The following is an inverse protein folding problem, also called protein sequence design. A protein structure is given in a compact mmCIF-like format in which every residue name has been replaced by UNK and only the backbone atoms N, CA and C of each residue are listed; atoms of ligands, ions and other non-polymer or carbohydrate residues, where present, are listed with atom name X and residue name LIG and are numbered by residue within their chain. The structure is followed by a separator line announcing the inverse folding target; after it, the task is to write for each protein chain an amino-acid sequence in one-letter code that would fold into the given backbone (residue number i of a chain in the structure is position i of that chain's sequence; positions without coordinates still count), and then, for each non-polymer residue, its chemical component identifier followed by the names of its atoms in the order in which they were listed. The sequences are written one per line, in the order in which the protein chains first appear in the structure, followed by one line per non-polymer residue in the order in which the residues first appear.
data_IF_581836481461
#
_entry.id   IF_581836481461
#
_cell.length_a   1.000
_cell.length_b   1.000
_cell.length_c   1.000
_cell.angle_alpha   90.00
_cell.angle_beta   90.00
_cell.angle_gamma   90.00
#
_symmetry.space_group_name_H-M   'P 1'
#
loop_
_entity.id
_entity.type
_entity.pdbx_description
1 polymer ?
#
# COMPACT_ATOMS: atom_id res chain seq x y z
N UNK A 1 0.85 -30.65 2.31
CA UNK A 1 0.89 -30.49 1.06
C UNK A 1 0.00 -29.21 0.60
N UNK A 2 0.17 -28.08 0.89
CA UNK A 2 -0.32 -26.98 1.14
C UNK A 2 0.78 -25.84 0.02
N UNK A 3 1.36 -25.58 -1.07
CA UNK A 3 2.09 -24.36 -1.05
C UNK A 3 1.78 -24.02 -2.53
N UNK A 4 0.64 -24.53 -2.86
CA UNK A 4 0.07 -23.99 -4.42
C UNK A 4 -0.70 -22.81 -4.02
N UNK A 5 -1.86 -22.82 -3.00
CA UNK A 5 -2.78 -21.77 -3.15
C UNK A 5 -2.15 -20.65 -2.38
N UNK A 6 -1.11 -20.85 -1.23
CA UNK A 6 -0.71 -19.42 -1.23
C UNK A 6 -0.22 -18.47 -2.52
N UNK A 7 0.35 -19.00 -2.95
CA UNK A 7 0.97 -17.98 -4.44
C UNK A 7 0.35 -17.30 -4.87
N UNK A 8 -1.31 -17.84 -5.03
CA UNK A 8 -2.00 -17.11 -6.01
C UNK A 8 -2.43 -15.93 -5.49
N UNK A 9 -3.00 -16.31 -4.02
CA UNK A 9 -3.56 -15.25 -3.12
C UNK A 9 -2.66 -13.91 -3.09
N UNK A 10 -1.38 -13.70 -3.18
CA UNK A 10 -0.79 -12.68 -3.15
C UNK A 10 -0.69 -12.44 -4.72
N UNK A 11 -0.57 -12.94 -5.56
CA UNK A 11 -0.34 -11.85 -6.96
C UNK A 11 -1.63 -11.28 -7.09
N UNK A 12 -2.76 -12.15 -6.83
CA UNK A 12 -4.25 -11.32 -7.23
C UNK A 12 -3.98 -10.15 -6.26
N UNK A 13 -3.51 -9.87 -4.87
CA UNK A 13 -3.52 -8.97 -4.27
C UNK A 13 -2.96 -7.87 -4.57
N UNK A 14 -1.31 -8.00 -5.40
CA UNK A 14 -0.79 -7.44 -5.45
C UNK A 14 -1.38 -6.70 -6.98
N UNK A 15 -1.92 -7.08 -7.79
CA UNK A 15 -2.74 -6.83 -8.48
C UNK A 15 -3.66 -5.37 -8.14
N UNK A 16 -4.67 -6.41 -7.78
CA UNK A 16 -5.88 -5.15 -6.75
C UNK A 16 -4.92 -3.86 -6.39
N UNK A 17 -3.90 -3.67 -5.74
CA UNK A 17 -3.35 -2.44 -5.22
C UNK A 17 -2.74 -1.98 -6.42
N UNK A 18 -2.29 -2.55 -7.55
CA UNK A 18 -2.13 -1.69 -8.71
C UNK A 18 -2.43 -0.83 -9.32
N UNK A 19 -4.08 -1.95 -9.50
CA UNK A 19 -5.45 -1.22 -10.24
C UNK A 19 -6.22 0.16 -9.63
N UNK A 20 -6.28 -0.17 -7.86
CA UNK A 20 -6.89 0.62 -7.06
C UNK A 20 -5.89 1.90 -7.00
N UNK A 21 -4.51 1.99 -7.14
CA UNK A 21 -3.74 3.39 -7.48
C UNK A 21 -3.77 3.88 -8.47
N UNK A 22 -3.87 3.43 -9.92
CA UNK A 22 -4.24 3.45 -11.19
C UNK A 22 -5.65 4.18 -10.72
N UNK A 23 -6.81 3.64 -10.32
CA UNK A 23 -8.04 4.15 -10.30
C UNK A 23 -8.02 5.43 -9.70
N UNK A 24 -7.25 5.59 -8.56
CA UNK A 24 -7.16 6.92 -8.06
C UNK A 24 -6.07 8.34 -8.61
N UNK A 25 -5.54 7.53 -9.64
CA UNK A 25 -4.35 8.24 -10.35
C UNK A 25 -3.04 8.52 -9.46
N UNK A 26 -3.05 7.82 -8.85
CA UNK A 26 -1.51 7.67 -7.59
C UNK A 26 -0.79 6.87 -7.88
N UNK A 27 0.52 7.61 -8.24
CA UNK A 27 2.00 6.98 -8.85
C UNK A 27 2.35 5.70 -8.20
N UNK A 28 2.84 4.69 -8.40
CA UNK A 28 3.14 3.53 -8.08
C UNK A 28 4.77 3.97 -7.32
N UNK A 29 5.54 4.80 -8.00
CA UNK A 29 6.46 5.36 -7.57
C UNK A 29 6.23 6.03 -5.55
N UNK A 30 5.10 6.22 -5.45
CA UNK A 30 4.87 6.87 -4.06
C UNK A 30 4.95 5.81 -3.46
N UNK A 31 4.68 4.86 -3.52
CA UNK A 31 3.88 3.55 -2.63
C UNK A 31 5.65 2.27 -2.63
N UNK A 32 5.80 2.35 -3.88
CA UNK A 32 7.56 1.05 -4.39
C UNK A 32 8.58 2.12 -4.67
N UNK A 33 9.71 1.70 -4.54
CA UNK A 33 10.63 2.01 -4.84
C UNK A 33 11.76 0.72 -5.52
N UNK A 34 11.81 1.12 -6.59
CA UNK A 34 12.53 -0.50 -7.09
C UNK A 34 14.15 -0.02 -7.51
N UNK A 35 14.72 -1.73 -7.34
CA UNK A 35 16.00 -1.72 -6.80
C UNK A 35 16.17 -3.08 -7.24
N UNK A 36 17.44 -3.38 -8.05
CA UNK A 36 18.16 -4.55 -8.57
C UNK A 36 17.64 -5.55 -7.88
N UNK A 37 17.44 -7.02 -8.46
CA UNK A 37 16.69 -8.03 -7.99
C UNK A 37 18.03 -8.11 -6.81
N UNK A 38 19.32 -8.16 -6.71
CA UNK A 38 20.31 -8.41 -6.06
C UNK A 38 20.92 -7.60 -5.11
N UNK A 39 20.02 -6.58 -5.35
CA UNK A 39 20.47 -4.79 -4.43
C UNK A 39 20.49 -5.34 -2.57
N UNK A 40 21.43 -5.35 -1.88
CA UNK A 40 21.55 -5.15 -0.97
C UNK A 40 20.56 -3.98 0.10
N UNK A 41 20.59 -4.53 1.11
CA UNK A 41 20.07 -3.31 2.45
C UNK A 41 20.76 -2.00 2.16
N UNK A 42 21.99 -1.84 2.40
CA UNK A 42 23.04 -1.19 2.51
C UNK A 42 23.25 -0.47 1.00
N UNK A 43 22.84 -0.92 -0.38
CA UNK A 43 22.62 -0.57 -1.41
C UNK A 43 21.94 -0.01 -2.02
N UNK A 44 21.03 0.12 -1.26
CA UNK A 44 19.58 1.49 -1.20
C UNK A 44 19.73 2.74 -1.14
N UNK A 45 20.23 3.69 -2.39
CA UNK A 45 19.94 5.14 -2.80
C UNK A 45 18.79 5.64 -1.47
N UNK A 46 18.76 5.61 -0.06
CA UNK A 46 18.06 5.86 0.89
C UNK A 46 17.51 7.40 0.80
N UNK A 47 18.55 8.29 0.13
CA UNK A 47 18.04 9.73 -0.34
C UNK A 47 16.90 9.88 -1.14
N UNK A 48 16.65 8.90 -2.27
CA UNK A 48 15.79 9.15 -2.65
C UNK A 48 14.57 8.41 -2.55
N UNK A 49 14.50 7.66 -1.41
CA UNK A 49 13.00 7.14 -1.32
C UNK A 49 12.42 8.35 -0.14
N UNK A 50 10.78 8.10 -0.34
CA UNK A 50 9.99 8.83 0.46
C UNK A 50 10.52 8.59 2.37
N UNK A 51 10.10 9.95 3.02
CA UNK A 51 10.27 9.47 4.73
C UNK A 51 9.07 8.99 4.98
N UNK A 52 8.33 8.74 4.48
CA UNK A 52 7.05 7.90 5.03
C UNK A 52 7.50 6.59 4.49
N UNK A 53 6.57 5.50 4.98
CA UNK A 53 6.39 3.81 5.13
C UNK A 53 6.70 3.82 3.59
N UNK A 54 7.58 2.86 3.05
CA UNK A 54 7.72 2.20 1.74
C UNK A 54 8.13 1.42 1.39
N UNK A 55 7.61 0.29 0.53
CA UNK A 55 7.87 -0.97 -0.15
C UNK A 55 9.16 -0.45 -0.70
N UNK A 56 10.39 -0.94 -0.58
CA UNK A 56 11.10 -1.63 -1.70
C UNK A 56 11.37 -2.62 -2.46
N UNK A 57 10.66 -2.84 -3.74
CA UNK A 57 11.03 -4.02 -4.22
C UNK A 57 11.51 -4.54 -5.42
N UNK A 58 12.63 -5.54 -4.86
CA UNK A 58 13.78 -5.80 -5.50
C UNK A 58 13.26 -6.77 -7.03
N UNK A 59 13.70 -5.78 -7.99
CA UNK A 59 13.56 -6.89 -9.36
C UNK A 59 13.30 -4.92 -10.23
N UNK A 60 13.03 -5.57 -11.25
CA UNK A 60 12.55 -4.69 -12.57
C UNK A 60 10.98 -4.20 -12.24
N UNK A 61 9.73 -5.12 -11.63
CA UNK A 61 8.74 -4.83 -11.47
C UNK A 61 7.79 -5.42 -10.27
N UNK A 62 6.74 -5.18 -9.64
CA UNK A 62 6.21 -5.79 -8.34
C UNK A 62 6.09 -7.01 -8.98
N UNK A 63 5.32 -7.53 -10.25
CA UNK A 63 5.00 -8.77 -10.78
C UNK A 63 6.30 -9.77 -10.48
N UNK A 64 7.38 -9.37 -11.32
CA UNK A 64 8.61 -10.03 -11.11
C UNK A 64 9.11 -10.44 -9.71
N UNK A 65 8.93 -9.62 -8.89
CA UNK A 65 9.82 -9.67 -7.49
C UNK A 65 9.27 -10.41 -6.13
N UNK A 66 10.76 -11.22 -5.84
CA UNK A 66 10.50 -12.11 -5.14
C UNK A 66 10.87 -11.89 -3.63
N UNK A 67 11.26 -10.53 -3.58
CA UNK A 67 11.73 -9.92 -2.06
C UNK A 67 11.77 -8.52 -2.24
N UNK A 68 11.11 -8.20 -1.13
CA UNK A 68 10.84 -7.00 -0.78
C UNK A 68 11.88 -6.37 0.36
N UNK A 69 11.93 -4.91 0.57
CA UNK A 69 11.98 -4.54 1.92
C UNK A 69 11.41 -3.63 2.22
N UNK A 70 11.37 -3.16 3.93
CA UNK A 70 10.17 -2.13 4.42
C UNK A 70 11.89 -0.95 4.74
N UNK A 71 11.51 0.15 4.10
CA UNK A 71 12.02 1.54 4.41
C UNK A 71 11.32 2.52 5.44
N UNK A 72 11.28 2.80 6.78
CA UNK A 72 10.90 3.70 7.24
C UNK A 72 11.94 5.11 7.49
N UNK A 73 10.95 6.24 7.52
CA UNK A 73 12.60 7.43 7.69
C UNK A 73 13.88 7.09 7.43
N UNK A 74 13.85 6.54 5.77
CA UNK A 74 15.33 6.48 5.39
C UNK A 74 16.07 5.37 6.22
N UNK A 75 15.19 5.01 6.71
CA UNK A 75 16.09 3.13 7.38
C UNK A 75 15.11 1.82 6.72
N UNK A 76 16.10 0.90 6.53
CA UNK A 76 15.86 -0.58 5.80
C UNK A 76 15.58 -0.99 7.19
N UNK A 77 14.44 -1.31 7.98
CA UNK A 77 14.05 -1.64 8.92
C UNK A 77 14.07 -3.11 8.56
N UNK A 78 13.17 -3.52 7.94
CA UNK A 78 13.45 -5.09 7.30
C UNK A 78 13.42 -5.56 6.13
N UNK A 79 15.13 -6.52 5.98
CA UNK A 79 15.66 -6.33 4.91
C UNK A 79 15.56 -7.24 3.83
N UNK A 80 14.56 -8.26 4.11
CA UNK A 80 14.24 -10.00 3.58
C UNK A 80 12.81 -9.92 4.31
N UNK A 81 11.87 -9.57 3.22
CA UNK A 81 10.51 -10.21 3.19
C UNK A 81 10.14 -10.49 1.78
N UNK A 82 9.34 -12.26 1.65
CA UNK A 82 9.63 -13.00 0.61
C UNK A 82 8.18 -12.76 0.03
N UNK A 83 6.90 -12.13 0.60
CA UNK A 83 5.60 -11.86 0.70
C UNK A 83 5.45 -10.29 0.43
N UNK A 84 4.72 -10.19 -0.51
CA UNK A 84 3.76 -8.80 -0.85
C UNK A 84 3.30 -8.59 0.12
N UNK A 85 1.87 -9.63 0.62
CA UNK A 85 0.98 -9.21 1.40
C UNK A 85 1.61 -8.92 3.14
N UNK A 86 2.44 -9.53 3.17
CA UNK A 86 3.30 -9.05 4.17
C UNK A 86 3.97 -7.99 4.44
N UNK A 87 4.92 -7.73 3.83
CA UNK A 87 5.85 -6.03 3.46
C UNK A 87 4.37 -5.36 2.92
N UNK A 88 3.43 -5.74 2.15
CA UNK A 88 2.04 -4.68 2.44
C UNK A 88 1.13 -3.79 4.03
N UNK A 89 0.96 -5.68 4.91
CA UNK A 89 0.75 -5.36 6.13
C UNK A 89 1.81 -4.22 6.82
N UNK A 90 2.89 -4.77 6.62
CA UNK A 90 3.87 -4.33 7.82
C UNK A 90 3.97 -2.85 7.20
N UNK A 91 3.95 -2.20 6.03
CA UNK A 91 3.81 -0.70 5.83
C UNK A 91 3.22 -0.26 6.15
N UNK A 92 1.45 -0.58 5.75
CA UNK A 92 0.14 0.01 6.47
C UNK A 92 0.31 0.55 7.82
N UNK A 93 0.82 -0.75 8.65
CA UNK A 93 0.63 -0.74 10.12
C UNK A 93 1.61 -0.20 10.51
N UNK A 94 2.65 0.77 10.01
CA UNK A 94 3.71 1.62 10.55
C UNK A 94 2.92 2.97 10.58
N UNK A 95 2.27 2.95 9.50
CA UNK A 95 1.75 4.16 9.76
C UNK A 95 0.71 4.60 11.13
N UNK A 96 0.20 3.60 11.69
CA UNK A 96 -0.84 3.64 13.39
C UNK A 96 0.81 3.53 14.25
N UNK A 97 1.62 2.66 14.09
CA UNK A 97 2.53 2.18 15.21
C UNK A 97 3.14 3.51 14.98
N UNK A 98 3.82 4.01 14.40
CA UNK A 98 4.81 5.29 14.46
C UNK A 98 3.81 6.52 14.33
N UNK A 99 2.10 6.63 14.13
CA UNK A 99 1.51 7.82 14.36
C UNK A 99 2.02 8.32 13.07
N UNK A 100 2.63 7.88 11.85
CA UNK A 100 2.43 8.64 10.61
C UNK A 100 1.56 8.94 9.52
N UNK A 101 1.19 10.29 9.33
CA UNK A 101 0.09 10.43 8.43
C UNK A 101 0.53 9.66 6.93
N UNK A 102 -0.71 9.85 6.30
CA UNK A 102 -0.31 9.19 4.83
C UNK A 102 0.07 10.27 3.95
N UNK A 103 0.93 9.91 3.04
CA UNK A 103 1.32 11.32 1.84
C UNK A 103 0.17 11.38 1.26
N UNK A 104 0.13 12.73 0.90
CA UNK A 104 -0.97 13.26 -0.12
C UNK A 104 -1.31 12.64 -1.38
N UNK A 105 -0.08 11.73 -1.58
CA UNK A 105 0.28 11.30 -2.85
C UNK A 105 -0.40 9.56 -3.27
N UNK A 106 -0.75 8.99 -1.81
CA UNK A 106 -1.10 7.88 -1.59
C UNK A 106 -2.83 7.88 -1.02
N UNK A 107 -3.25 9.29 -0.71
CA UNK A 107 -3.90 9.36 0.63
C UNK A 107 -5.47 8.39 0.23
N UNK A 108 -6.01 8.28 -1.12
CA UNK A 108 -7.00 7.60 -1.98
C UNK A 108 -6.70 5.97 -1.39
N UNK A 109 -5.77 5.76 -1.92
CA UNK A 109 -5.66 4.00 -1.73
C UNK A 109 -5.24 3.97 -0.67
N UNK A 110 -4.86 4.75 -0.12
CA UNK A 110 -4.00 4.02 1.90
C UNK A 110 -5.83 4.63 2.93
N UNK A 111 -6.77 5.54 2.39
CA UNK A 111 -7.82 5.27 2.94
C UNK A 111 -8.99 3.99 2.23
N UNK A 112 -8.50 3.99 1.01
CA UNK A 112 -9.37 3.01 0.93
C UNK A 112 -8.96 1.09 1.70
N UNK A 113 -7.97 1.08 1.34
CA UNK A 113 -7.56 -0.06 2.27
C UNK A 113 -8.15 0.67 4.02
N UNK A 114 -7.35 1.34 4.10
CA UNK A 114 -7.90 1.52 5.77
C UNK A 114 -9.55 0.97 6.10
N UNK A 115 -10.55 1.49 5.21
CA UNK A 115 -11.68 0.79 5.17
C UNK A 115 -12.34 -0.06 4.63
N UNK A 116 -11.49 -0.43 3.78
CA UNK A 116 -12.12 -1.50 3.02
C UNK A 116 -11.88 -3.12 3.35
N UNK A 117 -10.29 -3.16 3.52
CA UNK A 117 -8.91 -3.84 4.02
C UNK A 117 -8.85 -4.44 5.42
N UNK A 118 -9.37 -3.16 6.36
CA UNK A 118 -8.55 -3.15 7.60
C UNK A 118 -9.65 -2.54 8.85
N UNK A 119 -10.94 -2.08 7.98
CA UNK A 119 -12.30 -1.85 9.04
C UNK A 119 -11.66 -0.75 9.97
N UNK A 120 -11.12 -0.43 9.85
CA UNK A 120 -10.29 0.86 10.44
C UNK A 120 -10.95 2.29 9.76
N UNK A 121 -11.89 3.19 10.98
CA UNK A 121 -12.57 4.20 10.90
C UNK A 121 -13.51 4.24 9.93
N UNK A 122 -14.43 3.30 10.14
CA UNK A 122 -15.37 3.41 9.06
C UNK A 122 -16.24 4.93 9.23
N UNK A 123 -16.54 5.10 9.79
CA UNK A 123 -17.38 6.49 10.25
C UNK A 123 -16.82 7.78 10.76
N UNK A 124 -15.61 8.20 11.13
CA UNK A 124 -14.60 8.55 11.40
C UNK A 124 -13.29 9.33 11.61
N UNK A 125 -12.57 9.87 10.23
CA UNK A 125 -11.49 10.33 10.23
C UNK A 125 -10.60 9.72 9.47
N UNK A 126 -9.70 10.37 8.18
CA UNK A 126 -8.45 9.50 8.14
C UNK A 126 -7.39 10.30 8.52
N UNK A 127 -5.86 9.11 7.91
CA UNK A 127 -4.98 9.21 8.38
C UNK A 127 -3.91 10.42 7.57
N UNK A 128 -4.61 10.65 6.63
CA UNK A 128 -3.99 11.46 5.52
C UNK A 128 -3.92 13.02 6.18
N UNK A 129 -2.67 13.70 6.00
CA UNK A 129 -2.02 14.89 6.42
C UNK A 129 -3.57 15.94 6.51
N UNK A 130 -3.68 16.42 7.11
CA UNK A 130 -4.56 17.66 7.44
C UNK A 130 -4.44 18.84 6.99
N UNK A 131 -5.18 18.58 5.66
CA UNK A 131 -5.71 20.16 5.06
C UNK A 131 -7.43 20.64 5.28
N UNK A 132 -7.18 21.89 6.13
CA UNK A 132 -8.35 22.46 6.83
C UNK A 132 -9.39 22.33 5.93
N UNK A 133 -9.53 21.97 4.83
CA UNK A 133 -11.00 21.52 3.52
C UNK A 133 -11.53 20.83 3.58
N UNK A 134 -10.78 19.46 3.90
CA UNK A 134 -10.95 17.74 3.63
C UNK A 134 -12.39 17.68 4.71
N UNK A 135 -13.53 16.75 3.45
CA UNK A 135 -14.59 16.20 4.23
C UNK A 135 -14.05 14.96 5.43
N UNK A 136 -15.08 14.86 5.50
CA UNK A 136 -14.64 13.12 6.80
C UNK A 136 -14.22 12.34 5.92
N UNK A 137 -14.50 12.17 4.76
CA UNK A 137 -13.98 11.00 3.47
C UNK A 137 -13.73 11.49 2.44
N UNK A 138 -12.45 10.94 1.74
CA UNK A 138 -11.88 11.21 0.39
C UNK A 138 -13.34 11.05 -0.57
N UNK A 139 -14.21 11.87 -1.28
CA UNK A 139 -14.86 11.47 -2.38
C UNK A 139 -14.81 10.56 -3.07
N UNK A 140 -13.50 10.47 -3.82
CA UNK A 140 -13.22 9.42 -4.47
C UNK A 140 -13.33 7.72 -4.11
N UNK A 141 -12.97 7.71 -2.66
CA UNK A 141 -12.52 6.90 -1.59
C UNK A 141 -14.59 6.53 -1.95
N UNK A 142 -15.07 7.43 -1.33
CA UNK A 142 -16.59 7.44 -1.01
C UNK A 142 -17.70 6.73 -2.47
N UNK A 143 -16.73 7.44 -3.94
CA UNK A 143 -17.70 6.75 -4.82
C UNK A 143 -17.13 5.59 -4.76
N UNK A 144 -15.72 4.71 -4.87
CA UNK A 144 -15.83 3.31 -5.36
C UNK A 144 -16.33 2.41 -4.70
N UNK A 145 -16.51 2.71 -3.06
CA UNK A 145 -17.46 2.10 -1.76
C UNK A 145 -18.79 2.04 -2.28
N UNK A 146 -19.20 3.37 -2.92
CA UNK A 146 -20.57 3.08 -3.76
C UNK A 146 -20.79 2.72 -4.14
N UNK A 147 -19.85 2.36 -5.68
CA UNK A 147 -20.03 1.68 -6.70
C UNK A 147 -19.98 0.22 -6.52
N UNK A 148 -18.88 -0.16 -5.52
CA UNK A 148 -19.08 -1.82 -5.32
C UNK A 148 -20.41 -2.19 -4.71
N UNK A 149 -20.88 -1.44 -3.98
CA UNK A 149 -22.03 -2.36 -3.00
C UNK A 149 -22.62 -2.21 -4.16
N UNK A 150 -23.30 -0.83 -4.89
CA UNK A 150 -24.06 -1.43 -5.86
C UNK A 150 -23.73 -2.24 -7.02
N UNK A 151 -23.03 -2.84 -6.75
CA UNK A 151 -23.22 -4.36 -7.13
C UNK A 151 -23.34 -5.31 -6.65
N UNK A 152 -22.68 -5.27 -5.88
CA UNK A 152 -23.10 -6.53 -4.23
C UNK A 152 -24.67 -6.76 -3.96
N UNK A 153 -25.51 -5.70 -4.45
CA UNK A 153 -26.94 -5.82 -4.01
C UNK A 153 -27.47 -6.60 -5.29
N UNK A 154 -26.59 -6.54 -6.48
CA UNK A 154 -27.52 -6.79 -8.27
C UNK A 154 -27.51 -8.64 -8.03
N UNK A 155 -26.95 -9.32 -6.94
CA UNK A 155 -27.04 -10.52 -6.74
C UNK A 155 -27.72 -11.24 -5.55
N UNK A 156 -28.36 -10.67 -5.24
CA UNK A 156 -29.34 -11.15 -3.69
C UNK A 156 -30.54 -10.93 -4.72
#
# INVERSE_FOLDING_TARGET
MIRGEQSGASEDLKEMVLLLLCYFDEKESSMFFYVEDTCLAEEVQLEEVPLTPTVIVCGRSCYSARRYMLCLDKTIVHPNISSFISVLCMMFGSYYLFNIHYPMALASSLEFLQRCFFSINPERGTKVEKNPRRLTVNPRVLTLIQELSDHEWRDS
#
